data_IF_834501941382
#
_entry.id   IF_834501941382
#
_cell.length_a   1.000
_cell.length_b   1.000
_cell.length_c   1.000
_cell.angle_alpha   90.00
_cell.angle_beta   90.00
_cell.angle_gamma   90.00
#
_symmetry.space_group_name_H-M   'P 1'
#
loop_
_entity.id
_entity.type
_entity.pdbx_description
1 polymer ?
#
# COMPACT_ATOMS: atom_id res chain seq x y z
N UNK A 1 6.83 11.01 3.44
CA UNK A 1 6.74 11.09 2.29
C UNK A 1 8.72 11.06 2.69
N UNK A 2 9.40 10.36 1.65
CA UNK A 2 10.79 9.90 1.46
C UNK A 2 11.35 11.41 0.21
N UNK A 3 12.59 11.73 0.82
CA UNK A 3 13.02 12.92 0.00
C UNK A 3 12.97 12.63 -1.83
N UNK A 4 13.07 11.82 -2.35
CA UNK A 4 12.62 11.13 -3.87
C UNK A 4 11.59 11.56 -3.94
N UNK A 5 10.67 11.44 -3.63
CA UNK A 5 9.23 11.81 -4.11
C UNK A 5 9.15 13.18 -4.07
N UNK A 6 9.13 13.74 -2.94
CA UNK A 6 9.21 14.99 -3.21
C UNK A 6 9.95 15.74 -4.01
N UNK A 7 11.15 15.36 -4.57
CA UNK A 7 12.19 16.31 -5.00
C UNK A 7 11.65 15.77 -6.74
N UNK A 8 10.83 14.25 -6.98
CA UNK A 8 10.36 14.08 -8.21
C UNK A 8 9.17 15.32 -8.22
N UNK A 9 8.13 15.05 -7.40
CA UNK A 9 6.71 15.90 -7.44
C UNK A 9 7.38 17.64 -7.97
N UNK A 10 8.05 18.36 -7.07
CA UNK A 10 8.83 19.39 -7.25
C UNK A 10 9.41 19.42 -8.77
N UNK A 11 9.78 18.44 -9.13
CA UNK A 11 10.28 18.83 -10.60
C UNK A 11 9.40 19.20 -11.34
N UNK A 12 8.40 18.16 -11.59
CA UNK A 12 6.84 17.72 -12.04
C UNK A 12 6.17 19.42 -12.41
N UNK A 13 5.86 19.58 -11.37
CA UNK A 13 5.34 20.84 -10.39
C UNK A 13 6.31 22.25 -11.34
N UNK A 14 7.52 22.02 -10.96
CA UNK A 14 8.28 23.29 -11.75
C UNK A 14 8.59 22.98 -13.58
N UNK A 15 8.03 22.05 -14.22
CA UNK A 15 8.26 21.89 -15.50
C UNK A 15 7.14 23.21 -16.04
N UNK A 16 5.71 23.56 -16.22
CA UNK A 16 5.37 24.31 -16.67
C UNK A 16 4.62 23.49 -17.45
N UNK A 17 4.42 21.87 -17.52
CA UNK A 17 3.59 21.32 -17.97
C UNK A 17 2.18 21.46 -17.04
N UNK A 18 1.15 20.77 -17.48
CA UNK A 18 -0.36 20.57 -16.66
C UNK A 18 0.03 18.64 -16.12
N UNK A 19 -0.15 19.48 -14.68
CA UNK A 19 0.36 18.26 -13.97
C UNK A 19 -0.74 17.47 -13.20
N UNK A 20 -0.85 16.74 -12.77
CA UNK A 20 -1.82 15.58 -11.69
C UNK A 20 -1.06 14.68 -10.92
N UNK A 21 -0.96 14.89 -9.42
CA UNK A 21 0.33 13.83 -8.50
C UNK A 21 -0.95 12.99 -7.99
N UNK A 22 -0.36 11.74 -7.75
CA UNK A 22 -1.38 10.50 -7.48
C UNK A 22 -0.16 10.02 -6.57
N UNK A 23 -0.60 10.29 -5.07
CA UNK A 23 0.35 9.44 -3.95
C UNK A 23 -0.97 8.04 -3.35
N UNK A 24 -0.67 6.85 -3.75
CA UNK A 24 -0.97 5.68 -3.17
C UNK A 24 -0.53 5.56 -1.80
N UNK A 25 -1.80 5.53 -1.19
CA UNK A 25 -1.12 4.43 0.54
C UNK A 25 -1.01 2.63 -0.39
N UNK A 26 -0.03 1.99 0.78
CA UNK A 26 0.44 0.29 -0.24
C UNK A 26 -0.26 -0.05 -0.65
N UNK A 27 0.31 -0.87 -1.60
CA UNK A 27 -0.72 -1.67 -2.26
C UNK A 27 -1.32 -2.72 -1.69
N UNK A 28 -2.74 -2.92 -2.23
CA UNK A 28 -2.77 -4.50 -1.74
C UNK A 28 -2.03 -5.51 -2.31
N UNK A 29 -1.20 -5.36 -3.53
CA UNK A 29 -0.07 -5.95 -3.99
C UNK A 29 0.69 -6.29 -3.46
N UNK A 30 0.91 -5.47 -2.09
CA UNK A 30 2.03 -6.13 -1.19
C UNK A 30 2.24 -7.38 -0.30
N UNK A 31 0.59 -7.93 -0.17
CA UNK A 31 0.37 -9.15 0.16
C UNK A 31 1.36 -10.26 -0.61
N UNK A 32 1.75 -10.28 -1.79
CA UNK A 32 2.73 -11.14 -2.29
C UNK A 32 3.70 -11.36 -2.37
N UNK A 33 4.43 -10.13 -1.15
CA UNK A 33 5.62 -10.55 -0.57
C UNK A 33 5.69 -11.43 0.15
N UNK A 34 4.57 -12.21 0.50
CA UNK A 34 4.82 -13.22 1.80
C UNK A 34 4.88 -14.68 0.82
N UNK A 35 4.30 -14.07 -0.49
CA UNK A 35 4.52 -16.21 -1.34
C UNK A 35 5.85 -17.08 -0.77
N UNK A 36 7.28 -16.58 -0.22
CA UNK A 36 8.22 -17.20 0.03
C UNK A 36 7.73 -18.20 1.66
N UNK A 37 6.91 -17.37 2.46
CA UNK A 37 6.52 -17.47 3.63
C UNK A 37 5.26 -18.62 3.65
N UNK A 38 4.36 -17.98 2.35
CA UNK A 38 3.06 -18.86 2.49
C UNK A 38 3.77 -20.07 1.49
N UNK A 39 5.10 -20.47 1.00
CA UNK A 39 5.53 -22.04 0.08
C UNK A 39 5.70 -22.79 1.43
N UNK A 40 6.21 -22.26 2.43
CA UNK A 40 6.83 -23.31 3.24
C UNK A 40 6.31 -23.58 4.99
N UNK A 41 4.90 -22.72 5.27
CA UNK A 41 4.39 -22.91 6.15
C UNK A 41 2.84 -22.24 6.08
N UNK A 42 2.49 -21.74 7.30
CA UNK A 42 1.52 -21.42 7.78
C UNK A 42 1.74 -20.30 9.12
N UNK A 43 2.97 -19.56 9.34
CA UNK A 43 3.53 -18.56 9.87
C UNK A 43 4.07 -17.19 8.60
N UNK A 44 2.97 -16.00 8.47
CA UNK A 44 3.57 -15.14 8.53
C UNK A 44 4.11 -14.06 8.60
N UNK A 45 5.08 -13.60 8.69
CA UNK A 45 6.27 -13.00 9.80
C UNK A 45 6.40 -11.01 9.23
N UNK A 46 5.70 -10.62 10.05
CA UNK A 46 6.17 -8.68 9.19
C UNK A 46 6.18 -8.06 10.32
N UNK A 47 6.95 -6.79 10.01
CA UNK A 47 7.39 -5.66 10.80
C UNK A 47 5.79 -4.71 11.21
N UNK A 48 5.96 -3.91 12.42
CA UNK A 48 4.75 -2.90 12.26
C UNK A 48 3.80 -3.34 12.05
N UNK A 49 3.30 -4.70 13.54
CA UNK A 49 2.33 -5.48 12.95
C UNK A 49 0.92 -4.74 14.01
N UNK A 50 1.29 -3.68 14.72
CA UNK A 50 0.18 -2.63 15.16
C UNK A 50 -0.43 -1.84 14.50
N UNK A 51 0.61 -1.22 13.27
CA UNK A 51 0.00 -0.39 12.53
C UNK A 51 -0.93 -0.62 11.47
N UNK A 52 -2.17 -0.02 11.43
CA UNK A 52 -3.13 -0.36 10.40
C UNK A 52 -2.88 0.37 9.33
N UNK A 53 -3.35 0.24 7.72
CA UNK A 53 -3.11 0.87 6.85
C UNK A 53 -4.18 0.43 5.63
N UNK A 54 -4.53 1.19 4.90
CA UNK A 54 -5.57 1.91 4.08
C UNK A 54 -5.30 1.38 2.82
N UNK A 55 -4.75 0.06 2.64
CA UNK A 55 -4.38 -0.19 1.50
C UNK A 55 -4.84 -0.51 -0.09
N UNK A 56 -4.38 0.38 -1.04
CA UNK A 56 -5.25 0.17 -2.36
C UNK A 56 -5.43 -0.50 -2.89
N UNK A 57 -6.53 -0.36 -3.87
CA UNK A 57 -6.03 -1.44 -4.93
C UNK A 57 -5.61 -1.30 -5.94
N UNK A 58 -4.22 -1.68 -6.66
CA UNK A 58 -3.66 -1.20 -7.75
C UNK A 58 -4.56 -0.97 -9.00
N UNK A 59 -5.64 -1.67 -8.95
CA UNK A 59 -6.54 -1.21 -10.25
C UNK A 59 -7.52 0.24 -10.29
N UNK A 60 -7.45 0.67 -8.82
CA UNK A 60 -7.96 1.86 -8.38
C UNK A 60 -7.32 3.20 -8.59
N UNK A 61 -5.72 2.62 -8.35
CA UNK A 61 -4.63 3.75 -8.91
C UNK A 61 -4.77 3.82 -9.99
N UNK A 62 -4.85 3.13 -11.17
CA UNK A 62 -4.73 2.82 -12.33
C UNK A 62 -5.98 4.06 -13.21
N UNK A 63 -7.18 3.45 -12.57
CA UNK A 63 -8.32 4.10 -12.87
C UNK A 63 -8.37 5.69 -12.77
N UNK A 64 -7.88 6.01 -11.39
CA UNK A 64 -7.71 7.86 -10.83
C UNK A 64 -6.24 8.05 -11.80
N UNK A 65 -5.55 7.56 -12.01
CA UNK A 65 -4.71 8.28 -13.14
C UNK A 65 -5.06 7.98 -14.61
N UNK A 66 -5.61 7.23 -15.05
CA UNK A 66 -6.64 7.45 -16.38
C UNK A 66 -7.95 8.16 -16.48
N UNK A 67 -8.42 8.33 -15.19
CA UNK A 67 -9.34 9.46 -15.67
C UNK A 67 -8.96 10.81 -15.74
N UNK A 68 -7.42 11.30 -14.87
CA UNK A 68 -6.86 12.16 -14.30
C UNK A 68 -6.06 12.70 -15.81
N UNK A 69 -5.91 11.71 -16.88
CA UNK A 69 -5.15 11.70 -18.20
C UNK A 69 -6.20 11.98 -19.24
N UNK A 70 -7.30 11.67 -19.12
CA UNK A 70 -8.69 11.40 -19.88
C UNK A 70 -9.50 12.98 -19.72
N UNK A 71 -9.69 13.25 -18.62
CA UNK A 71 -10.64 14.19 -18.29
C UNK A 71 -10.34 15.39 -18.21
N UNK A 72 -11.00 16.59 -18.33
CA UNK A 72 -10.68 17.52 -17.81
C UNK A 72 -11.48 18.42 -15.95
N UNK A 73 -10.17 18.93 -15.63
CA UNK A 73 -10.58 19.59 -13.92
C UNK A 73 -9.33 18.78 -13.04
N UNK A 74 -8.66 17.83 -13.71
CA UNK A 74 -7.40 17.46 -12.74
C UNK A 74 -6.42 17.98 -12.92
N UNK A 75 -6.07 18.67 -13.52
CA UNK A 75 -4.91 19.81 -13.84
C UNK A 75 -4.75 20.38 -12.10
N UNK A 76 -3.43 20.35 -11.91
CA UNK A 76 -3.03 21.25 -10.64
C UNK A 76 -3.16 20.19 -9.09
N UNK A 77 -3.53 19.14 -9.27
CA UNK A 77 -4.21 18.43 -8.27
C UNK A 77 -3.44 17.51 -8.06
N UNK A 78 -3.56 16.91 -6.32
CA UNK A 78 -2.78 16.00 -5.70
C UNK A 78 -3.58 15.02 -5.26
N UNK A 79 -3.84 14.20 -5.65
CA UNK A 79 -4.81 12.89 -5.01
C UNK A 79 -3.81 12.07 -3.94
N UNK A 80 -4.79 11.63 -3.21
CA UNK A 80 -3.84 10.98 -2.40
C UNK A 80 -5.33 9.59 -2.23
N UNK A 81 -4.83 8.44 -2.51
CA UNK A 81 -5.24 7.14 -2.94
C UNK A 81 -5.60 5.96 -1.77
N UNK A 82 -6.87 5.87 -1.59
CA UNK A 82 -6.39 4.79 -0.30
C UNK A 82 -7.68 3.14 -0.82
N UNK A 83 -7.34 2.22 0.32
CA UNK A 83 -8.50 1.58 -0.04
C UNK A 83 -9.69 1.71 1.27
N UNK A 84 -10.36 0.98 1.41
CA UNK A 84 -11.73 1.42 2.72
C UNK A 84 -12.01 1.14 3.66
N UNK A 85 -10.83 0.47 4.29
CA UNK A 85 -10.40 0.07 5.87
C UNK A 85 -8.77 0.08 5.59
N UNK A 86 -8.44 0.35 7.48
CA UNK A 86 -7.24 0.47 7.60
C UNK A 86 -6.84 -1.06 8.49
N UNK A 87 -6.28 -1.83 7.75
CA UNK A 87 -5.54 -2.83 7.99
C UNK A 87 -4.43 -2.98 8.91
N UNK A 88 -4.49 -4.03 9.84
CA UNK A 88 -3.23 -4.22 10.46
C UNK A 88 -2.63 -5.26 9.73
N UNK A 89 -1.34 -5.82 9.55
CA UNK A 89 -0.64 -6.95 9.18
C UNK A 89 -1.71 -8.20 9.85
N UNK A 90 -2.30 -8.71 10.78
CA UNK A 90 -2.58 -9.81 11.04
C UNK A 90 -4.66 -9.69 10.62
N UNK A 91 -4.71 -8.63 10.15
CA UNK A 91 -6.04 -8.89 9.50
C UNK A 91 -5.78 -8.93 8.13
N UNK A 92 -5.04 -8.26 7.25
CA UNK A 92 -4.39 -9.13 6.40
C UNK A 92 -4.66 -9.97 6.08
N UNK A 93 -3.55 -10.87 6.58
CA UNK A 93 -2.73 -12.18 6.96
C UNK A 93 -4.40 -13.31 7.16
N UNK A 94 -5.07 -12.76 8.10
CA UNK A 94 -6.39 -13.35 8.18
C UNK A 94 -7.07 -13.40 6.96
N UNK A 95 -8.06 -11.99 6.14
CA UNK A 95 -8.28 -12.54 4.92
C UNK A 95 -7.58 -12.77 3.48
N UNK A 96 -6.81 -12.97 3.67
CA UNK A 96 -5.77 -14.01 2.57
C UNK A 96 -5.90 -15.16 3.19
N UNK A 97 -5.79 -16.16 4.42
CA UNK A 97 -6.01 -17.70 4.91
C UNK A 97 -7.56 -17.71 4.51
N UNK A 98 -8.36 -16.66 4.85
CA UNK A 98 -10.23 -16.99 4.40
C UNK A 98 -10.18 -17.15 2.95
N UNK A 99 -9.19 -16.13 2.04
CA UNK A 99 -9.94 -16.35 0.74
C UNK A 99 -9.14 -17.91 -0.08
N UNK A 100 -7.75 -18.10 0.43
CA UNK A 100 -7.09 -19.52 0.34
C UNK A 100 -7.49 -20.48 0.28
N UNK A 101 -8.43 -20.42 2.18
CA UNK A 101 -8.71 -21.70 2.67
C UNK A 101 -7.38 -22.02 3.70
N UNK A 102 -6.56 -21.56 3.83
CA UNK A 102 -5.30 -22.12 4.89
C UNK A 102 -5.57 -21.78 6.05
N UNK A 103 -4.62 -22.62 7.00
CA UNK A 103 -4.38 -21.94 8.32
C UNK A 103 -3.52 -21.13 8.50
N UNK A 104 -3.43 -19.91 8.40
CA UNK A 104 -1.94 -18.79 8.55
C UNK A 104 -2.21 -18.27 9.95
N UNK A 105 -1.18 -17.90 10.09
CA UNK A 105 -1.40 -17.19 11.52
C UNK A 105 0.16 -15.82 11.29
N UNK A 106 -0.59 -14.81 12.02
CA UNK A 106 0.50 -13.69 11.92
C UNK A 106 1.68 -13.54 12.83
N UNK A 107 2.87 -13.56 12.86
CA UNK A 107 3.88 -13.37 13.84
C UNK A 107 4.20 -11.70 13.58
N UNK A 108 4.41 -11.12 14.66
CA UNK A 108 5.10 -9.52 14.55
C UNK A 108 6.67 -9.61 14.79
N UNK A 109 7.51 -8.98 13.60
CA UNK A 109 8.72 -8.62 13.53
C UNK A 109 9.09 -7.64 14.40
N UNK A 110 9.50 -7.93 15.88
CA UNK A 110 10.28 -6.68 16.40
C UNK A 110 10.75 -5.27 15.90
N UNK A 111 10.72 -4.37 16.36
CA UNK A 111 11.28 -3.32 15.78
C UNK A 111 12.49 -3.19 15.84
N UNK A 112 13.64 -3.74 16.63
CA UNK A 112 15.30 -4.19 16.46
C UNK A 112 15.28 -5.36 15.69
N UNK A 113 14.76 -6.38 15.48
CA UNK A 113 14.82 -7.46 14.56
C UNK A 113 14.87 -6.40 12.99
N UNK A 114 13.70 -5.99 12.88
CA UNK A 114 13.18 -5.05 11.74
C UNK A 114 14.55 -4.37 11.36
N UNK A 115 14.69 -3.54 12.28
CA UNK A 115 16.10 -2.24 11.92
C UNK A 115 17.34 -3.31 11.47
N UNK A 116 17.57 -4.53 12.24
CA UNK A 116 18.68 -5.55 11.57
C UNK A 116 18.38 -6.17 10.51
N UNK A 117 17.28 -6.15 9.78
CA UNK A 117 17.29 -7.21 9.11
C UNK A 117 16.46 -6.29 7.51
N UNK A 118 16.17 -5.59 8.01
CA UNK A 118 15.32 -4.87 6.23
C UNK A 118 16.49 -4.07 5.83
N UNK A 119 17.42 -3.59 6.29
CA UNK A 119 18.21 -2.88 5.29
C UNK A 119 19.10 -4.05 4.42
N UNK A 120 19.07 -5.11 4.42
CA UNK A 120 19.69 -5.79 3.59
C UNK A 120 18.51 -6.60 2.70
N UNK A 121 17.36 -6.22 2.57
CA UNK A 121 16.75 -6.73 1.72
C UNK A 121 16.24 -5.40 1.23
N UNK A 122 15.86 -4.24 1.39
CA UNK A 122 15.41 -3.33 0.91
C UNK A 122 16.80 -2.32 0.50
N UNK A 123 17.55 -2.35 0.92
CA UNK A 123 18.70 -1.23 1.32
C UNK A 123 18.05 -0.30 2.65
N UNK A 124 18.98 0.17 3.16
CA UNK A 124 19.39 0.89 4.18
C UNK A 124 18.16 2.51 4.02
N UNK A 125 18.18 3.21 2.98
CA UNK A 125 16.98 4.50 2.69
C UNK A 125 15.79 4.15 2.63
N UNK A 126 15.45 3.30 2.15
CA UNK A 126 14.17 2.48 2.13
C UNK A 126 13.62 1.84 3.31
N UNK A 127 14.34 1.15 4.07
CA UNK A 127 14.29 0.82 5.30
C UNK A 127 13.88 1.76 6.22
N UNK A 128 14.98 2.86 6.08
CA UNK A 128 14.67 4.40 7.31
C UNK A 128 13.33 4.90 6.48
N UNK A 129 13.01 5.24 5.30
CA UNK A 129 11.85 5.49 4.81
C UNK A 129 10.26 4.58 5.58
N UNK A 130 10.42 3.47 6.06
CA UNK A 130 9.50 2.32 6.08
C UNK A 130 9.53 2.95 7.71
N UNK A 131 10.13 2.80 8.69
CA UNK A 131 10.19 3.17 10.11
C UNK A 131 9.94 5.31 10.16
N UNK A 132 10.06 5.71 9.14
CA UNK A 132 9.62 7.38 9.32
C UNK A 132 7.58 7.36 9.12
N UNK A 133 7.66 5.92 8.29
CA UNK A 133 6.47 5.68 7.51
C UNK A 133 5.50 5.89 8.47
N UNK A 134 5.88 4.08 9.14
CA UNK A 134 4.76 3.46 9.88
C UNK A 134 5.06 3.47 11.54
N UNK A 135 7.03 4.47 11.71
CA UNK A 135 6.47 4.74 13.62
C UNK A 135 6.57 6.02 13.63
N UNK A 136 7.24 7.16 13.16
CA UNK A 136 6.68 8.21 13.38
C UNK A 136 5.48 9.22 12.45
N UNK A 137 5.14 8.50 11.67
CA UNK A 137 3.98 8.90 10.89
C UNK A 137 2.81 7.73 10.40
N UNK A 138 2.25 7.22 11.23
CA UNK A 138 1.46 6.12 10.62
C UNK A 138 0.17 6.49 10.41
N UNK A 139 -0.21 7.43 10.44
CA UNK A 139 -1.39 8.36 9.83
C UNK A 139 -1.35 8.50 8.78
N UNK A 140 -0.24 8.13 7.76
CA UNK A 140 0.05 8.48 6.13
C UNK A 140 -0.61 7.37 5.91
N UNK A 141 -0.79 6.35 6.35
CA UNK A 141 -0.82 4.53 5.51
C UNK A 141 -2.38 4.16 5.88
N UNK A 142 -2.99 4.89 7.02
CA UNK A 142 -3.93 4.65 8.09
C UNK A 142 -5.72 5.22 7.24
N UNK A 143 -5.06 6.28 7.02
CA UNK A 143 -6.09 7.58 6.52
C UNK A 143 -7.25 7.38 5.64
N UNK A 144 -8.47 7.15 5.93
CA UNK A 144 -9.21 6.67 4.58
C UNK A 144 -9.00 7.90 3.78
N UNK A 145 -9.07 7.52 2.60
CA UNK A 145 -9.36 9.69 1.18
C UNK A 145 -10.79 8.46 0.73
N UNK A 146 -11.65 9.90 0.47
CA UNK A 146 -12.77 9.76 -0.58
C UNK A 146 -12.65 9.43 -2.07
N UNK A 147 -11.17 9.83 -2.89
CA UNK A 147 -10.82 9.83 -3.70
C UNK A 147 -11.37 8.74 -4.74
N UNK A 148 -11.24 7.44 -4.38
CA UNK A 148 -11.64 6.63 -5.20
C UNK A 148 -13.52 6.81 -5.71
N UNK A 149 -13.96 7.46 -4.79
CA UNK A 149 -15.50 7.78 -5.01
C UNK A 149 -15.71 8.81 -5.28
N UNK A 150 -14.62 10.19 -5.33
CA UNK A 150 -14.90 11.01 -5.77
C UNK A 150 -14.44 11.68 -7.15
N UNK A 151 -13.39 10.49 -7.41
CA UNK A 151 -12.94 10.48 -9.19
C UNK A 151 -13.70 9.50 -9.69
N UNK A 152 -14.08 8.66 -9.14
CA UNK A 152 -14.76 7.31 -10.32
C UNK A 152 -15.40 6.76 -10.20
N UNK A 153 -16.44 7.52 -9.17
CA UNK A 153 -18.16 7.41 -8.70
C UNK A 153 -18.62 6.14 -8.20
N UNK A 154 -17.43 5.49 -7.64
CA UNK A 154 -17.82 4.04 -7.09
C UNK A 154 -16.97 3.83 -5.97
N UNK A 155 -17.49 2.86 -4.98
CA UNK A 155 -16.32 2.89 -3.83
C UNK A 155 -15.34 2.25 -4.15
N UNK A 156 -14.01 1.98 -3.27
CA UNK A 156 -12.64 1.71 -3.26
C UNK A 156 -12.81 0.22 -3.78
N UNK A 157 -11.69 -0.43 -4.33
CA UNK A 157 -11.64 -2.19 -3.94
C UNK A 157 -11.04 -2.18 -2.60
N UNK A 158 -11.78 -3.68 -1.77
CA UNK A 158 -10.92 -4.44 -0.69
C UNK A 158 -9.96 -4.97 -1.11
N UNK A 159 -8.61 -5.65 0.10
CA UNK A 159 -8.29 -6.43 -0.25
C UNK A 159 -8.62 -8.08 -0.01
N UNK A 160 -9.73 -8.08 0.25
CA UNK A 160 -11.00 -9.43 0.06
C UNK A 160 -10.79 -9.78 -1.54
N UNK A 161 -11.00 -8.87 -2.17
CA UNK A 161 -11.61 -9.07 -3.40
C UNK A 161 -10.34 -8.48 -4.23
N UNK A 162 -9.21 -8.22 -3.95
CA UNK A 162 -7.92 -8.27 -4.63
C UNK A 162 -7.37 -9.69 -4.31
N UNK A 163 -7.07 -10.08 -3.36
CA UNK A 163 -7.28 -11.34 -3.14
C UNK A 163 -7.64 -12.70 -3.53
N UNK A 164 -9.06 -12.54 -4.18
CA UNK A 164 -9.85 -13.18 -4.36
C UNK A 164 -9.25 -13.03 -6.52
N UNK A 165 -9.48 -12.07 -6.89
CA UNK A 165 -9.01 -12.07 -8.60
C UNK A 165 -7.42 -12.68 -8.43
N UNK A 166 -6.74 -12.68 -7.34
CA UNK A 166 -5.28 -12.55 -8.17
C UNK A 166 -4.59 -13.99 -6.87
N UNK A 167 -5.33 -15.33 -6.60
CA UNK A 167 -5.39 -16.28 -6.10
C UNK A 167 -3.96 -16.68 -6.48
N UNK A 168 -4.20 -16.88 -7.77
CA UNK A 168 -2.70 -17.73 -8.43
C UNK A 168 -1.33 -17.26 -8.08
N UNK A 169 -1.05 -15.86 -7.96
CA UNK A 169 -0.31 -15.19 -7.45
C UNK A 169 0.42 -15.29 -5.99
N UNK A 170 -0.53 -16.03 -5.36
CA UNK A 170 0.10 -16.28 -3.66
C UNK A 170 0.17 -17.71 -3.66
N UNK A 171 -0.40 -18.95 -4.43
CA UNK A 171 -0.42 -20.23 -4.87
C UNK A 171 1.10 -20.87 -5.07
#
# INVERSE_FOLDING_TARGET
MAAYHRDSEEAVKASGALWTIVRPCSMQSNVTRWKDQLDVGEVIRAPFGDVAVAMTDPADVAAVLATALTEAGHAGETYRVSGPEGLTPADQVAIVAEVLGRKLRFEAVPDDEARATLPAQVGQAYADAQFDIFRDHPQYESEIQPTVEQVLGRPPGDLRGWVERNRTRLL
#
